data_IF_310397639964
#
_entry.id   IF_310397639964
#
_cell.length_a   1.000
_cell.length_b   1.000
_cell.length_c   1.000
_cell.angle_alpha   90.00
_cell.angle_beta   90.00
_cell.angle_gamma   90.00
#
_symmetry.space_group_name_H-M   'P 1'
#
loop_
_entity.id
_entity.type
_entity.pdbx_description
1 polymer ?
#
# COMPACT_ATOMS: atom_id res chain seq x y z
N UNK A 1 -9.98 -23.74 -1.29
CA UNK A 1 -11.10 -23.39 -1.40
C UNK A 1 -11.30 -21.87 -1.00
N UNK A 2 -11.67 -21.11 -1.77
CA UNK A 2 -12.02 -19.86 -1.89
C UNK A 2 -13.52 -19.69 -0.34
N UNK A 3 -12.93 -19.43 0.49
CA UNK A 3 -13.84 -18.93 2.05
C UNK A 3 -14.50 -17.64 1.20
N UNK A 4 -16.39 -18.11 1.73
CA UNK A 4 -17.07 -17.44 1.52
C UNK A 4 -17.00 -16.11 2.48
N UNK A 5 -16.32 -15.07 2.11
CA UNK A 5 -16.49 -14.15 2.79
C UNK A 5 -17.45 -12.86 2.56
N UNK A 6 -18.54 -12.83 3.67
CA UNK A 6 -19.77 -12.14 3.73
C UNK A 6 -19.23 -10.70 3.88
N UNK A 7 -19.55 -9.56 3.63
CA UNK A 7 -18.96 -7.98 3.95
C UNK A 7 -20.29 -7.68 3.65
N UNK A 8 -20.64 -6.57 5.27
CA UNK A 8 -21.62 -6.06 5.75
C UNK A 8 -21.40 -4.55 5.32
N UNK A 9 -22.87 -3.95 4.86
CA UNK A 9 -22.67 -2.42 4.61
C UNK A 9 -22.30 -2.33 3.29
N UNK A 10 -21.51 -2.84 2.33
CA UNK A 10 -21.32 -2.56 0.67
C UNK A 10 -22.50 -1.79 -0.40
N UNK A 11 -23.46 -2.62 0.10
CA UNK A 11 -24.30 -1.82 -0.52
C UNK A 11 -25.05 -0.22 -0.22
N UNK A 12 -25.12 -0.02 0.48
CA UNK A 12 -25.27 1.58 1.04
C UNK A 12 -24.35 2.12 0.79
N UNK A 13 -23.05 1.73 1.28
CA UNK A 13 -21.84 2.41 1.20
C UNK A 13 -21.91 3.06 -0.80
N UNK A 14 -22.33 2.07 -1.24
CA UNK A 14 -21.75 2.12 -3.13
C UNK A 14 -23.08 3.46 -3.22
N UNK A 15 -24.20 2.58 -2.95
CA UNK A 15 -25.41 3.80 -3.14
C UNK A 15 -24.71 5.50 -2.41
N UNK A 16 -24.29 5.79 -1.36
CA UNK A 16 -24.07 6.87 -0.94
C UNK A 16 -22.80 7.73 -1.33
N UNK A 17 -21.69 6.41 -1.87
CA UNK A 17 -20.57 7.56 -2.74
C UNK A 17 -21.31 7.68 -4.08
N UNK A 18 -22.77 6.88 -4.73
CA UNK A 18 -22.87 8.07 -6.02
C UNK A 18 -23.48 9.11 -5.81
N UNK A 19 -24.38 9.00 -5.05
CA UNK A 19 -24.89 10.46 -4.11
C UNK A 19 -23.77 11.67 -4.09
N UNK A 20 -22.86 11.47 -3.15
CA UNK A 20 -22.16 12.23 -2.96
C UNK A 20 -21.66 13.02 -3.28
N UNK A 21 -21.09 14.29 -3.86
CA UNK A 21 -19.67 14.82 -4.25
C UNK A 21 -18.27 14.32 -4.42
N UNK A 22 -18.14 14.37 -6.04
CA UNK A 22 -17.19 13.84 -6.43
C UNK A 22 -15.60 13.93 -5.46
N UNK A 23 -15.35 15.23 -5.41
CA UNK A 23 -14.32 15.66 -4.09
C UNK A 23 -14.58 14.91 -2.59
N UNK A 24 -15.93 14.41 -1.96
CA UNK A 24 -15.87 14.03 -1.03
C UNK A 24 -15.45 12.58 -0.88
N UNK A 25 -16.01 11.82 -2.40
CA UNK A 25 -15.89 10.66 -2.15
C UNK A 25 -14.59 9.99 -2.48
N UNK A 26 -13.51 11.06 -3.39
CA UNK A 26 -12.49 10.23 -3.60
C UNK A 26 -11.34 10.56 -1.97
N UNK A 27 -12.10 11.44 -1.11
CA UNK A 27 -10.61 11.60 0.15
C UNK A 27 -11.48 10.41 1.11
N UNK A 28 -12.92 10.07 0.93
CA UNK A 28 -13.35 9.07 2.22
C UNK A 28 -12.96 7.61 1.58
N UNK A 29 -13.00 7.70 0.46
CA UNK A 29 -12.08 6.31 -0.03
C UNK A 29 -10.73 6.23 -0.20
N UNK A 30 -10.15 7.12 -0.60
CA UNK A 30 -8.59 6.82 0.32
C UNK A 30 -8.25 6.81 1.33
N UNK A 31 -8.90 7.19 2.25
CA UNK A 31 -8.70 7.01 3.58
C UNK A 31 -9.27 5.74 4.53
N UNK A 32 -10.49 4.98 3.73
CA UNK A 32 -10.40 3.31 4.09
C UNK A 32 -9.77 2.86 3.45
N UNK A 33 -8.80 3.06 2.46
CA UNK A 33 -8.11 2.26 1.57
C UNK A 33 -6.70 2.03 2.28
N UNK A 34 -6.73 3.36 2.89
CA UNK A 34 -5.02 3.14 3.20
C UNK A 34 -5.50 2.49 5.06
N UNK A 35 -6.56 2.78 5.79
CA UNK A 35 -6.39 2.31 7.09
C UNK A 35 -6.69 0.59 6.73
N UNK A 36 -7.57 -0.13 6.03
CA UNK A 36 -7.74 -1.30 5.63
C UNK A 36 -6.28 -2.14 5.29
N UNK A 37 -4.99 -1.19 4.43
CA UNK A 37 -4.07 -1.22 3.94
C UNK A 37 -3.10 -1.35 5.29
N UNK A 38 -3.14 -0.60 5.99
CA UNK A 38 -3.04 -0.77 7.56
C UNK A 38 -2.71 -1.69 8.43
N UNK A 39 -3.76 -2.87 8.46
CA UNK A 39 -4.28 -3.82 9.01
C UNK A 39 -3.45 -5.10 8.59
N UNK A 40 -3.47 -5.19 7.11
CA UNK A 40 -2.59 -6.16 6.68
C UNK A 40 -0.54 -5.68 6.88
N UNK A 41 -0.43 -4.42 6.94
CA UNK A 41 0.83 -4.16 6.97
C UNK A 41 1.39 -3.93 8.93
N UNK A 42 0.31 -3.93 9.37
CA UNK A 42 0.94 -4.23 10.76
C UNK A 42 1.29 -5.73 10.74
N UNK A 43 0.32 -6.75 10.54
CA UNK A 43 0.60 -8.02 10.90
C UNK A 43 1.99 -8.50 9.74
N UNK A 44 2.06 -8.03 8.72
CA UNK A 44 3.18 -8.11 8.22
C UNK A 44 4.42 -8.02 8.52
N UNK A 45 4.10 -7.02 9.71
CA UNK A 45 5.23 -6.15 10.36
C UNK A 45 5.51 -7.03 11.35
N UNK A 46 4.20 -7.57 12.03
CA UNK A 46 4.80 -9.16 12.90
C UNK A 46 5.75 -10.12 12.54
N UNK A 47 5.32 -10.38 11.11
CA UNK A 47 5.48 -11.81 10.68
C UNK A 47 7.00 -11.27 10.30
N UNK A 48 7.00 -10.46 9.59
CA UNK A 48 8.32 -10.22 9.12
C UNK A 48 10.03 -10.00 10.26
N UNK A 49 11.43 -11.21 8.95
CA UNK A 49 12.23 -11.27 9.90
C UNK A 49 12.65 -9.76 11.29
N UNK A 50 12.85 -9.89 12.17
CA UNK A 50 13.66 -8.84 13.10
C UNK A 50 14.60 -8.60 13.43
N UNK A 51 15.66 -9.51 12.62
CA UNK A 51 17.09 -9.46 12.90
C UNK A 51 17.72 -8.46 13.44
N UNK A 52 17.57 -6.92 12.33
CA UNK A 52 17.43 -5.44 12.55
C UNK A 52 16.67 -4.59 12.74
N UNK A 53 15.12 -4.85 12.52
CA UNK A 53 14.09 -4.60 12.66
C UNK A 53 13.74 -3.63 11.59
N UNK A 54 14.45 -3.48 10.77
CA UNK A 54 14.82 -2.49 9.41
C UNK A 54 14.07 -3.07 8.25
N UNK A 55 13.06 -4.21 7.96
CA UNK A 55 12.37 -5.15 7.15
C UNK A 55 11.00 -4.63 7.72
N UNK A 56 10.46 -4.75 9.09
CA UNK A 56 9.88 -4.80 9.32
C UNK A 56 9.17 -2.92 9.23
N UNK A 57 10.22 -1.79 9.44
CA UNK A 57 10.09 -0.57 9.22
C UNK A 57 9.76 0.45 7.76
N UNK A 58 10.26 -1.08 6.87
CA UNK A 58 9.81 -1.04 5.11
C UNK A 58 8.79 -1.41 4.76
N UNK A 59 7.98 -2.01 5.30
CA UNK A 59 6.84 -2.98 4.86
C UNK A 59 5.52 -1.42 5.23
N UNK A 60 4.64 -1.21 4.15
CA UNK A 60 4.32 0.34 4.29
C UNK A 60 3.01 0.05 3.16
N UNK A 61 2.08 0.56 3.49
CA UNK A 61 0.80 1.03 2.93
C UNK A 61 0.89 2.11 1.97
N UNK A 62 0.55 1.83 0.51
CA UNK A 62 0.98 3.02 -0.59
C UNK A 62 -0.03 2.99 -1.31
N UNK A 63 -0.35 4.32 -1.56
CA UNK A 63 -1.40 4.30 -2.80
C UNK A 63 -0.57 4.48 -3.76
N UNK A 64 -1.20 4.02 -5.30
CA UNK A 64 -0.56 4.41 -6.21
C UNK A 64 -0.38 5.04 -7.13
N UNK A 65 0.35 5.71 -7.99
CA UNK A 65 0.99 7.37 -8.95
C UNK A 65 -0.39 6.72 -9.81
N UNK A 66 -0.44 7.73 -10.63
CA UNK A 66 -1.62 8.06 -11.81
C UNK A 66 -1.28 6.43 -12.87
N UNK A 67 0.23 6.18 -12.90
CA UNK A 67 -0.08 5.32 -14.31
C UNK A 67 0.02 3.85 -13.68
N UNK A 68 0.10 3.73 -12.47
CA UNK A 68 0.08 2.18 -11.70
C UNK A 68 -1.58 1.95 -11.62
N UNK A 69 -1.79 3.08 -11.51
CA UNK A 69 -3.68 3.33 -11.23
C UNK A 69 -4.28 2.59 -13.11
N UNK A 70 -3.64 3.63 -13.83
CA UNK A 70 -4.24 3.04 -14.75
C UNK A 70 -3.97 1.46 -15.16
N UNK A 71 -2.66 1.20 -15.12
CA UNK A 71 -2.44 -0.39 -15.14
C UNK A 71 -2.92 -1.29 -14.70
N UNK A 72 -3.37 -1.12 -12.81
CA UNK A 72 -4.15 -1.85 -12.20
C UNK A 72 -5.74 -1.85 -12.39
N UNK A 73 -6.00 -1.27 -13.69
CA UNK A 73 -7.54 -1.08 -14.37
C UNK A 73 -8.50 -0.87 -13.71
N UNK A 74 -8.42 0.33 -12.17
CA UNK A 74 -9.44 0.89 -11.79
C UNK A 74 -10.09 1.80 -12.47
N UNK A 75 -9.94 2.29 -13.32
CA UNK A 75 -10.73 3.60 -14.10
C UNK A 75 -10.26 4.66 -13.86
N UNK A 76 -11.01 5.77 -14.07
CA UNK A 76 -11.10 7.05 -13.62
C UNK A 76 -11.34 7.34 -12.63
N UNK A 77 -10.37 7.88 -11.85
CA UNK A 77 -11.02 8.26 -10.71
C UNK A 77 -11.14 7.19 -9.40
N UNK A 78 -10.80 5.93 -10.08
CA UNK A 78 -10.61 4.77 -8.87
C UNK A 78 -9.28 4.76 -8.21
N UNK A 79 -9.16 4.23 -7.22
CA UNK A 79 -8.59 4.19 -5.87
C UNK A 79 -7.32 2.84 -6.15
N UNK A 80 -6.57 2.92 -5.89
CA UNK A 80 -5.40 1.48 -5.93
C UNK A 80 -4.34 1.94 -4.75
N UNK A 81 -4.55 0.88 -4.06
CA UNK A 81 -3.33 0.87 -2.79
C UNK A 81 -2.72 -0.51 -2.72
N UNK A 82 -1.43 -0.54 -2.09
CA UNK A 82 -0.48 -1.43 -2.26
C UNK A 82 0.10 -1.83 -0.86
N UNK A 83 0.00 -2.85 0.20
CA UNK A 83 0.82 -3.28 1.06
C UNK A 83 2.03 -3.94 0.54
N UNK A 84 3.00 -3.30 1.05
CA UNK A 84 4.54 -3.90 0.75
C UNK A 84 5.84 -3.32 0.91
N UNK A 85 7.15 -4.03 0.46
CA UNK A 85 8.31 -3.42 0.86
C UNK A 85 8.49 -1.74 0.06
N UNK A 86 9.18 -0.82 1.09
CA UNK A 86 9.85 0.03 0.17
C UNK A 86 11.07 -0.34 -0.66
N UNK A 87 10.31 -0.53 -2.09
CA UNK A 87 11.65 -0.94 -3.09
C UNK A 87 12.32 0.81 -2.80
N UNK A 88 13.63 0.12 -3.98
CA UNK A 88 14.47 1.03 -3.76
C UNK A 88 14.24 2.22 -4.53
N UNK A 89 14.82 3.39 -4.51
CA UNK A 89 14.73 4.61 -6.04
C UNK A 89 15.67 4.60 -6.88
N UNK A 90 15.47 5.27 -7.77
CA UNK A 90 16.69 5.99 -8.95
C UNK A 90 17.18 7.20 -8.54
N UNK A 91 18.47 7.28 -8.13
CA UNK A 91 19.32 8.36 -7.48
C UNK A 91 20.19 9.05 -8.33
N UNK A 92 20.46 10.16 -8.93
CA UNK A 92 21.89 10.37 -9.25
C UNK A 92 22.98 10.95 -8.56
N UNK A 93 23.91 10.19 -8.78
CA UNK A 93 25.08 10.88 -8.55
C UNK A 93 25.38 12.35 -8.34
N UNK A 94 25.47 13.02 -6.93
CA UNK A 94 25.94 14.20 -6.60
C UNK A 94 27.53 14.41 -7.56
N UNK A 95 27.34 15.80 -7.85
CA UNK A 95 28.66 16.53 -8.57
C UNK A 95 30.09 16.67 -7.64
N UNK A 96 30.39 15.73 -7.05
CA UNK A 96 31.51 15.69 -6.05
C UNK A 96 33.00 15.66 -7.41
N UNK A 97 34.06 15.85 -6.95
CA UNK A 97 35.27 16.14 -7.18
C UNK A 97 35.71 14.15 -6.93
N UNK A 98 35.20 13.85 -6.44
CA UNK A 98 34.96 12.05 -6.53
C UNK A 98 34.25 11.49 -7.97
N UNK A 99 32.93 11.85 -7.42
CA UNK A 99 32.65 11.24 -8.61
C UNK A 99 33.00 12.13 -10.10
N UNK A 100 33.25 12.99 -10.15
CA UNK A 100 33.82 13.55 -11.46
C UNK A 100 35.24 12.57 -11.97
N UNK A 101 35.94 12.60 -11.18
CA UNK A 101 37.34 11.60 -11.28
C UNK A 101 36.72 10.66 -11.64
N UNK A 102 35.64 9.37 -11.29
CA UNK A 102 35.09 8.64 -11.59
C UNK A 102 33.69 8.51 -12.76
N UNK A 103 34.19 9.66 -13.14
CA UNK A 103 33.33 9.43 -14.47
C UNK A 103 31.36 8.95 -14.02
N UNK A 104 31.39 9.34 -12.48
CA UNK A 104 30.17 8.97 -12.45
C UNK A 104 28.85 10.23 -12.24
N UNK A 105 29.40 11.57 -12.15
CA UNK A 105 28.94 12.62 -11.83
C UNK A 105 27.84 12.56 -13.16
N UNK A 106 26.32 13.16 -12.88
CA UNK A 106 25.26 13.00 -13.52
C UNK A 106 24.70 11.63 -13.81
N UNK A 107 25.55 10.34 -13.61
CA UNK A 107 24.90 9.30 -14.00
C UNK A 107 23.85 9.00 -12.93
N UNK A 108 23.09 8.08 -13.19
CA UNK A 108 21.81 7.06 -12.35
C UNK A 108 22.40 6.38 -11.84
N UNK A 109 21.71 5.49 -10.51
CA UNK A 109 22.10 4.22 -9.81
C UNK A 109 20.47 4.21 -9.06
N UNK A 110 20.66 2.45 -9.09
CA UNK A 110 19.53 2.08 -8.19
C UNK A 110 19.62 2.07 -6.51
N UNK A 111 19.66 2.99 -5.93
CA UNK A 111 19.40 2.84 -4.16
C UNK A 111 18.97 1.83 -3.61
N UNK A 112 18.95 0.60 -3.66
CA UNK A 112 18.05 -0.20 -3.36
C UNK A 112 17.46 -0.72 -1.96
N UNK A 113 17.81 0.67 -1.32
CA UNK A 113 17.10 0.37 0.16
C UNK A 113 17.88 -0.81 1.15
N UNK A 114 17.51 -0.24 2.44
CA UNK A 114 17.67 -1.44 3.43
C UNK A 114 17.01 -2.89 3.62
N UNK A 115 16.20 -3.07 2.75
CA UNK A 115 14.99 -4.49 2.66
C UNK A 115 15.20 -4.77 1.09
N UNK A 116 16.32 -4.50 0.51
CA UNK A 116 16.37 -5.65 -0.70
C UNK A 116 16.02 -6.41 -0.70
N UNK A 117 16.80 -7.28 -0.08
CA UNK A 117 16.41 -8.54 0.48
C UNK A 117 14.96 -9.23 0.40
N UNK A 118 14.06 -8.52 0.67
CA UNK A 118 12.76 -8.95 0.85
C UNK A 118 12.08 -10.20 0.14
N UNK A 119 12.60 -9.88 -1.44
CA UNK A 119 11.70 -11.12 -2.12
C UNK A 119 12.61 -12.35 -1.80
N UNK A 120 13.43 -12.49 -1.73
CA UNK A 120 14.19 -13.70 -1.15
C UNK A 120 14.09 -14.52 0.12
N UNK A 121 13.87 -13.65 0.73
CA UNK A 121 12.77 -14.19 1.96
C UNK A 121 11.36 -15.08 1.78
N UNK A 122 10.40 -13.59 1.05
CA UNK A 122 8.97 -13.94 0.66
C UNK A 122 9.04 -15.16 -0.12
N UNK A 123 9.72 -15.32 -1.24
CA UNK A 123 9.56 -16.77 -2.34
C UNK A 123 11.01 -17.72 -2.08
N UNK A 124 11.60 -17.17 -1.43
CA UNK A 124 13.04 -18.46 -1.00
C UNK A 124 13.77 -17.99 -2.35
N UNK A 125 14.85 -18.92 -2.66
CA UNK A 125 15.76 -18.79 -3.08
C UNK A 125 16.41 -20.56 -4.02
N UNK A 126 17.07 -20.95 -4.62
CA UNK A 126 17.70 -21.90 -4.79
C UNK A 126 18.53 -22.48 -3.39
N UNK A 127 18.87 -21.96 -2.82
CA UNK A 127 20.04 -21.91 -1.57
C UNK A 127 19.06 -21.58 0.16
N UNK A 128 17.78 -21.19 -0.22
CA UNK A 128 17.50 -20.63 1.16
C UNK A 128 15.36 -20.82 0.72
N UNK A 129 15.32 -21.53 1.58
CA UNK A 129 13.59 -21.65 1.51
C UNK A 129 12.83 -20.74 2.16
N UNK A 130 11.92 -20.47 2.13
CA UNK A 130 10.97 -19.07 1.71
C UNK A 130 10.21 -19.07 2.76
N UNK A 131 10.17 -18.12 3.83
CA UNK A 131 9.99 -17.66 4.82
C UNK A 131 8.96 -16.09 4.36
N UNK A 132 7.99 -16.67 4.08
CA UNK A 132 6.81 -15.75 3.48
C UNK A 132 6.31 -14.79 4.99
N UNK A 133 6.00 -13.67 4.72
CA UNK A 133 5.75 -12.39 5.61
C UNK A 133 4.68 -11.45 5.39
N UNK A 134 4.64 -11.00 3.91
CA UNK A 134 3.37 -10.38 3.08
C UNK A 134 2.07 -11.34 2.66
N UNK A 135 2.54 -12.42 1.91
CA UNK A 135 1.47 -13.41 1.35
C UNK A 135 0.67 -13.83 2.59
N UNK A 136 1.07 -14.27 3.56
CA UNK A 136 0.27 -14.89 5.01
C UNK A 136 -0.57 -13.55 5.64
N UNK A 137 0.48 -12.44 6.02
CA UNK A 137 -0.75 -11.36 6.03
C UNK A 137 -1.83 -11.10 5.11
N UNK A 138 -1.65 -11.10 4.19
CA UNK A 138 -2.80 -11.01 3.48
C UNK A 138 -3.35 -11.33 3.22
N UNK A 139 -3.60 -13.28 2.90
CA UNK A 139 -4.75 -13.86 3.55
C UNK A 139 -5.46 -13.68 4.66
N UNK A 140 -4.50 -14.09 5.92
CA UNK A 140 -5.04 -14.05 7.12
C UNK A 140 -5.74 -12.48 7.25
N UNK A 141 -5.56 -11.53 7.36
CA UNK A 141 -6.33 -10.06 7.37
C UNK A 141 -6.88 -9.38 6.09
N UNK A 142 -7.02 -10.13 5.11
CA UNK A 142 -8.04 -9.80 4.07
C UNK A 142 -9.58 -9.30 4.27
N UNK A 143 -10.38 -10.42 5.14
CA UNK A 143 -11.65 -10.26 5.15
C UNK A 143 -11.73 -9.20 6.01
N UNK A 144 -10.86 -8.91 7.35
CA UNK A 144 -10.75 -7.96 8.26
C UNK A 144 -10.41 -6.47 7.70
N UNK A 145 -9.47 -6.33 6.64
CA UNK A 145 -9.04 -5.10 6.32
C UNK A 145 -10.22 -4.61 4.80
N UNK A 146 -11.26 -5.75 4.35
CA UNK A 146 -12.12 -5.08 3.84
C UNK A 146 -13.09 -4.79 4.50
N UNK A 147 -13.58 -5.16 5.35
CA UNK A 147 -14.34 -4.66 6.49
C UNK A 147 -14.05 -3.38 7.11
N UNK A 148 -13.24 -3.10 7.00
CA UNK A 148 -12.32 -1.52 7.82
C UNK A 148 -12.06 -1.18 6.94
N UNK A 149 -12.12 -1.31 5.63
CA UNK A 149 -12.14 -0.34 4.47
C UNK A 149 -13.70 0.13 4.57
N UNK A 150 -14.67 -0.54 4.41
CA UNK A 150 -16.30 -0.19 4.12
C UNK A 150 -16.55 0.81 5.51
N UNK A 151 -16.16 0.34 7.12
CA UNK A 151 -16.17 1.17 7.85
C UNK A 151 -15.68 2.64 8.19
N UNK A 152 -14.26 2.22 7.45
CA UNK A 152 -13.73 3.88 7.42
C UNK A 152 -14.12 4.51 6.13
N UNK A 153 -14.51 3.99 5.43
CA UNK A 153 -15.30 4.84 4.48
C UNK A 153 -16.68 5.31 4.84
N UNK A 154 -17.21 5.08 5.16
CA UNK A 154 -18.40 5.22 5.92
C UNK A 154 -18.28 6.41 6.97
N UNK A 155 -17.16 6.28 7.49
CA UNK A 155 -16.73 7.10 8.65
C UNK A 155 -16.45 8.41 7.87
N UNK A 156 -15.27 8.12 7.24
CA UNK A 156 -15.02 9.62 6.71
C UNK A 156 -15.32 9.95 5.38
N UNK A 157 -16.51 9.62 5.08
CA UNK A 157 -18.08 10.21 4.26
C UNK A 157 -18.83 11.03 4.71
N UNK A 158 -19.49 10.52 6.20
CA UNK A 158 -19.78 11.23 6.75
C UNK A 158 -19.51 12.16 7.26
N UNK A 159 -18.03 12.56 7.70
CA UNK A 159 -17.17 13.25 8.14
C UNK A 159 -17.25 14.19 7.63
N UNK A 160 -16.68 13.92 6.09
CA UNK A 160 -16.66 14.93 5.13
C UNK A 160 -17.96 16.23 4.81
N UNK A 161 -18.83 15.12 4.45
CA UNK A 161 -20.31 15.61 4.14
C UNK A 161 -20.72 16.68 5.22
N UNK A 162 -20.68 16.28 6.61
CA UNK A 162 -20.61 17.35 7.83
C UNK A 162 -19.47 18.45 7.33
N UNK A 163 -18.40 18.29 6.75
CA UNK A 163 -17.54 19.61 6.81
C UNK A 163 -18.35 20.45 6.00
N UNK A 164 -18.65 20.05 4.73
CA UNK A 164 -18.70 20.53 3.08
C UNK A 164 -20.30 21.55 3.55
N UNK A 165 -21.02 21.32 4.67
CA UNK A 165 -22.79 21.58 5.57
C UNK A 165 -23.57 20.92 4.70
N UNK A 166 -23.51 20.32 4.33
CA UNK A 166 -24.63 18.90 3.66
C UNK A 166 -25.16 17.86 4.74
N UNK A 167 -26.66 18.06 4.74
CA UNK A 167 -27.66 17.51 5.66
C UNK A 167 -27.26 16.45 5.16
#
# INVERSE_FOLDING_TARGET
>A
MAEQVSIQGLDGLLRSLREAPKAVQGRAVQTGMRKGGNVIRDDARRRAPKASGLMASQIVTRRANARNRTRAGVGKGGEYFTVGVKSGRRRKYANTKRNQRRGRAGKSYVDRGWAYYWRFLEFGTKKLRAQPFLTPAGEAKGPEAAQVIIDETWSALNSQMRKEGWR
#
